data_IF_007169355838
#
_entry.id   IF_007169355838
#
_cell.length_a   1.000
_cell.length_b   1.000
_cell.length_c   1.000
_cell.angle_alpha   90.00
_cell.angle_beta   90.00
_cell.angle_gamma   90.00
#
_symmetry.space_group_name_H-M   'P 1'
#
loop_
_entity.id
_entity.type
_entity.pdbx_description
1 polymer ?
#
# COMPACT_ATOMS: atom_id res chain seq x y z
N UNK A 1 6.92 -7.64 25.39
CA UNK A 1 6.22 -8.15 24.70
C UNK A 1 4.87 -8.54 25.06
N UNK A 2 4.49 -9.24 26.46
CA UNK A 2 3.14 -9.75 27.01
C UNK A 2 2.25 -8.17 26.86
N UNK A 3 2.97 -7.14 27.52
CA UNK A 3 1.81 -6.17 28.58
C UNK A 3 1.55 -5.43 26.56
N UNK A 4 1.79 -5.56 25.35
CA UNK A 4 2.11 -5.15 24.09
C UNK A 4 0.77 -6.13 23.47
N UNK A 5 1.19 -7.40 23.48
CA UNK A 5 0.30 -8.13 22.71
C UNK A 5 -1.14 -8.68 23.48
N UNK A 6 -1.24 -8.03 25.41
CA UNK A 6 -2.33 -7.62 25.77
C UNK A 6 -3.18 -6.20 25.12
N UNK A 7 -2.78 -5.29 24.92
CA UNK A 7 -2.92 -4.35 24.35
C UNK A 7 -3.63 -4.53 23.11
N UNK A 8 -3.01 -5.17 22.33
CA UNK A 8 -4.35 -5.22 20.35
C UNK A 8 -4.90 -5.95 21.19
N UNK A 9 -4.57 -7.66 21.77
CA UNK A 9 -6.13 -8.01 22.28
C UNK A 9 -7.70 -7.65 22.56
N UNK A 10 -6.56 -7.05 23.57
CA UNK A 10 -7.65 -5.57 24.31
C UNK A 10 -8.66 -4.69 23.59
N UNK A 11 -7.43 -4.54 22.85
CA UNK A 11 -8.25 -3.51 21.28
C UNK A 11 -9.35 -4.65 20.17
N UNK A 12 -9.01 -5.30 20.05
CA UNK A 12 -9.76 -6.01 19.21
C UNK A 12 -10.67 -5.90 19.83
N UNK A 13 -10.92 -6.92 21.58
CA UNK A 13 -12.11 -7.08 22.38
C UNK A 13 -13.13 -5.64 22.49
N UNK A 14 -12.59 -4.52 22.21
CA UNK A 14 -12.92 -3.14 22.04
C UNK A 14 -13.35 -2.81 21.08
N UNK A 15 -13.08 -3.43 19.76
CA UNK A 15 -13.93 -3.05 18.52
C UNK A 15 -14.66 -3.86 18.18
N UNK A 16 -14.76 -5.09 18.89
CA UNK A 16 -15.49 -6.33 18.57
C UNK A 16 -17.18 -5.68 19.70
N UNK A 17 -16.85 -5.25 20.54
CA UNK A 17 -17.63 -4.26 21.76
C UNK A 17 -18.80 -3.68 20.85
N UNK A 18 -18.30 -2.77 19.82
CA UNK A 18 -19.54 -1.88 19.27
C UNK A 18 -19.85 -1.74 18.57
N UNK A 19 -19.94 -3.31 17.03
CA UNK A 19 -20.64 -3.36 15.95
C UNK A 19 -21.68 -4.46 15.95
N UNK A 20 -22.71 -4.39 15.48
CA UNK A 20 -24.31 -4.96 16.19
C UNK A 20 -24.05 -5.94 15.04
N UNK A 21 -24.04 -7.25 15.46
CA UNK A 21 -24.29 -8.81 15.56
C UNK A 21 -24.37 -8.57 13.88
N UNK A 22 -25.59 -8.34 13.01
CA UNK A 22 -25.75 -7.98 11.71
C UNK A 22 -24.35 -6.93 11.20
N UNK A 23 -23.87 -6.14 11.39
CA UNK A 23 -22.74 -5.75 10.52
C UNK A 23 -21.52 -6.67 10.58
N UNK A 24 -20.94 -7.23 11.87
CA UNK A 24 -20.30 -7.92 11.76
C UNK A 24 -20.24 -9.61 10.79
N UNK A 25 -21.77 -9.81 10.82
CA UNK A 25 -21.84 -10.95 9.79
C UNK A 25 -21.92 -10.87 7.93
N UNK A 26 -22.24 -9.33 7.89
CA UNK A 26 -22.13 -8.91 6.68
C UNK A 26 -21.30 -8.96 6.75
N UNK A 27 -19.65 -7.88 7.03
CA UNK A 27 -18.76 -8.22 6.92
C UNK A 27 -17.73 -9.23 6.79
N UNK A 28 -17.77 -10.36 7.58
CA UNK A 28 -17.80 -11.81 6.82
C UNK A 28 -18.10 -12.03 5.95
N UNK A 29 -19.10 -11.57 5.66
CA UNK A 29 -19.54 -12.10 3.80
C UNK A 29 -19.17 -11.03 2.91
N UNK A 30 -18.66 -9.76 3.06
CA UNK A 30 -18.09 -9.34 2.01
C UNK A 30 -16.76 -9.63 2.36
N UNK A 31 -15.74 -9.96 3.18
CA UNK A 31 -14.57 -10.71 3.13
C UNK A 31 -14.26 -11.98 2.86
N UNK A 32 -15.18 -12.82 2.80
CA UNK A 32 -15.39 -14.08 2.16
C UNK A 32 -15.51 -13.48 0.79
N UNK A 33 -15.83 -12.91 -0.05
CA UNK A 33 -16.37 -12.32 -1.14
C UNK A 33 -14.71 -12.05 -1.81
N UNK A 34 -14.00 -11.32 -1.12
CA UNK A 34 -12.54 -10.82 -1.48
C UNK A 34 -11.97 -11.75 -1.64
N UNK A 35 -12.16 -13.01 -0.77
CA UNK A 35 -11.05 -14.36 -0.91
C UNK A 35 -11.53 -15.00 -2.39
N UNK A 36 -11.68 -14.27 -3.23
CA UNK A 36 -12.08 -14.88 -4.13
C UNK A 36 -10.62 -15.55 -5.14
N UNK A 37 -9.95 -14.79 -4.76
CA UNK A 37 -8.60 -14.84 -5.62
C UNK A 37 -7.75 -16.18 -5.08
N UNK A 38 -7.66 -16.16 -3.10
CA UNK A 38 -7.06 -16.44 -2.59
C UNK A 38 -8.03 -18.58 -2.45
N UNK A 39 -9.00 -18.38 -2.43
CA UNK A 39 -10.36 -19.33 -2.68
C UNK A 39 -9.48 -19.83 -4.46
N UNK A 40 -9.72 -19.36 -5.48
CA UNK A 40 -9.41 -19.90 -7.10
C UNK A 40 -7.98 -20.52 -6.89
N UNK A 41 -6.96 -19.97 -5.94
CA UNK A 41 -5.47 -20.37 -6.27
C UNK A 41 -4.89 -21.35 -4.72
N UNK A 42 -5.89 -21.69 -4.28
CA UNK A 42 -5.75 -22.74 -3.13
C UNK A 42 -4.27 -23.97 -3.10
N UNK A 43 -4.30 -24.18 -4.24
CA UNK A 43 -3.58 -25.21 -4.26
C UNK A 43 -2.02 -24.81 -3.80
N UNK A 44 -1.99 -23.06 -3.86
CA UNK A 44 -0.41 -22.69 -3.69
C UNK A 44 -0.44 -22.72 -1.90
N UNK A 45 0.58 -22.54 -1.13
CA UNK A 45 0.88 -22.22 -0.12
C UNK A 45 1.72 -20.45 0.05
N UNK A 46 1.85 -20.27 -0.62
CA UNK A 46 2.61 -19.35 -0.45
C UNK A 46 1.71 -18.25 -1.87
N UNK A 47 0.85 -17.47 -1.55
CA UNK A 47 0.31 -16.65 -2.36
C UNK A 47 0.76 -15.22 -1.73
N UNK A 48 0.84 -14.52 -2.92
CA UNK A 48 1.92 -12.97 -2.29
C UNK A 48 0.93 -12.29 -3.64
N UNK A 49 0.08 -10.81 -2.99
CA UNK A 49 -0.17 -9.76 -3.16
C UNK A 49 0.51 -8.85 -3.42
N UNK A 50 0.54 -7.87 -4.51
CA UNK A 50 1.22 -6.88 -4.64
C UNK A 50 0.14 -5.56 -5.36
N UNK A 51 0.98 -4.17 -4.65
CA UNK A 51 0.07 -3.08 -5.14
C UNK A 51 1.10 -1.95 -4.75
N UNK A 52 0.88 -1.08 -5.57
CA UNK A 52 1.44 0.43 -5.08
C UNK A 52 0.69 1.43 -4.42
N UNK A 53 1.59 2.56 -4.10
CA UNK A 53 1.50 3.57 -3.52
C UNK A 53 2.17 4.59 -4.61
N UNK A 54 1.69 6.16 -5.00
CA UNK A 54 2.10 7.18 -5.40
C UNK A 54 2.77 6.97 -6.79
N UNK A 55 1.57 6.68 -7.81
CA UNK A 55 2.29 7.28 -9.26
C UNK A 55 1.75 8.37 -9.80
N UNK A 56 0.83 9.03 -8.83
CA UNK A 56 0.02 10.21 -9.58
C UNK A 56 1.19 11.38 -8.75
N UNK A 57 1.29 11.61 -7.87
CA UNK A 57 1.79 12.62 -6.96
C UNK A 57 2.88 13.28 -7.47
N UNK A 58 3.09 14.64 -7.49
CA UNK A 58 4.31 15.44 -7.96
C UNK A 58 5.30 15.54 -7.24
N UNK A 59 5.74 14.70 -5.92
CA UNK A 59 6.62 14.54 -5.21
C UNK A 59 6.96 13.35 -4.29
N UNK A 60 7.95 12.98 -3.66
CA UNK A 60 8.24 11.41 -3.26
C UNK A 60 8.36 10.37 -3.80
N UNK A 61 8.05 9.25 -3.40
CA UNK A 61 8.69 8.27 -4.01
C UNK A 61 7.34 7.41 -4.59
N UNK A 62 7.56 6.89 -5.69
CA UNK A 62 6.31 5.37 -5.43
C UNK A 62 6.87 3.90 -4.67
N UNK A 63 5.87 3.84 -4.11
CA UNK A 63 6.14 2.42 -2.52
C UNK A 63 5.27 1.44 -3.22
N UNK A 64 5.98 0.26 -3.55
CA UNK A 64 5.41 -1.16 -3.83
C UNK A 64 5.44 -2.16 -2.24
N UNK A 65 4.22 -2.95 -2.18
CA UNK A 65 4.65 -3.64 -1.50
C UNK A 65 4.00 -5.38 -1.48
N UNK A 66 4.55 -5.82 -1.49
CA UNK A 66 4.32 -7.53 -1.50
C UNK A 66 4.05 -7.74 0.08
N UNK A 67 3.07 -9.09 0.18
CA UNK A 67 2.43 -9.48 1.24
C UNK A 67 1.98 -11.00 1.01
N UNK A 68 2.09 -11.38 1.69
CA UNK A 68 2.16 -13.19 2.30
C UNK A 68 1.02 -13.27 3.42
N UNK A 69 -0.77 -13.61 3.51
CA UNK A 69 -1.33 -13.79 4.34
C UNK A 69 -1.34 -15.40 5.02
N UNK A 70 -1.44 -15.68 6.13
CA UNK A 70 -1.15 -17.37 5.67
C UNK A 70 -3.25 -17.25 5.90
N UNK A 71 -3.27 -18.73 4.92
CA UNK A 71 -4.64 -19.01 4.27
C UNK A 71 -5.77 -18.88 4.93
N UNK A 72 -6.10 -18.87 6.35
CA UNK A 72 -7.34 -18.98 7.10
C UNK A 72 -7.18 -17.96 7.96
N UNK A 73 -6.51 -16.52 7.60
CA UNK A 73 -6.62 -15.17 7.95
C UNK A 73 -7.25 -14.77 7.67
N UNK A 74 -8.16 -14.37 8.71
CA UNK A 74 -8.89 -13.02 8.45
C UNK A 74 -8.65 -11.89 9.37
N UNK A 75 -8.88 -10.79 8.40
CA UNK A 75 -8.59 -9.02 9.10
C UNK A 75 -9.82 -8.63 8.43
N UNK A 76 -10.58 -7.83 9.57
CA UNK A 76 -11.82 -7.66 9.12
C UNK A 76 -11.73 -5.91 9.14
N UNK A 77 -12.52 -5.72 8.05
CA UNK A 77 -12.31 -4.38 7.22
C UNK A 77 -11.44 -4.29 6.60
N UNK A 78 -10.55 -4.87 5.76
CA UNK A 78 -9.68 -4.98 5.11
C UNK A 78 -10.41 -4.95 3.90
N UNK A 79 -9.76 -3.25 2.86
CA UNK A 79 -10.66 -3.32 1.60
C UNK A 79 -9.28 -2.30 1.31
N UNK A 80 -10.16 -2.07 0.10
CA UNK A 80 -9.01 -0.78 -0.86
C UNK A 80 -8.73 0.28 -0.09
N UNK A 81 -7.16 0.74 -0.11
CA UNK A 81 -6.56 1.29 0.97
C UNK A 81 -6.91 3.20 1.09
N UNK A 82 -7.90 3.58 0.23
CA UNK A 82 -8.44 4.55 -0.49
C UNK A 82 -9.85 4.63 0.44
N UNK A 83 -10.85 3.12 0.41
CA UNK A 83 -11.81 3.35 1.03
C UNK A 83 -12.12 3.00 2.50
N UNK A 84 -11.02 2.85 3.07
CA UNK A 84 -10.56 3.18 4.69
C UNK A 84 -10.14 4.25 4.98
N UNK A 85 -11.02 4.65 6.25
CA UNK A 85 -10.40 6.07 7.09
C UNK A 85 -8.65 5.87 7.24
N UNK A 86 -8.46 6.92 7.26
CA UNK A 86 -6.82 7.18 8.18
C UNK A 86 -6.65 6.07 9.24
N UNK A 87 -7.29 6.65 10.30
CA UNK A 87 -7.22 5.98 11.82
C UNK A 87 -7.34 4.11 11.13
N UNK A 88 -8.64 3.54 10.78
CA UNK A 88 -8.88 2.23 10.11
C UNK A 88 -7.43 1.76 9.23
N UNK A 89 -7.34 2.48 8.48
CA UNK A 89 -6.14 2.21 7.80
C UNK A 89 -4.25 1.97 9.05
N UNK A 90 -4.44 2.51 9.48
CA UNK A 90 -3.09 2.68 10.47
C UNK A 90 -3.32 1.06 11.59
N UNK A 91 -4.43 1.01 12.32
CA UNK A 91 -5.20 -0.41 12.60
C UNK A 91 -4.75 -1.27 12.17
N UNK A 92 -5.56 -1.33 10.64
CA UNK A 92 -4.92 -2.78 9.62
C UNK A 92 -3.76 -2.93 8.90
N UNK A 93 -3.04 -1.77 8.98
CA UNK A 93 -1.49 -1.54 8.63
C UNK A 93 -1.03 -2.73 10.11
N UNK A 94 -1.02 -2.11 11.13
CA UNK A 94 -0.44 -2.75 12.69
C UNK A 94 -0.89 -4.58 12.47
N UNK A 95 -2.37 -4.87 12.32
CA UNK A 95 -2.49 -6.39 12.16
C UNK A 95 -1.98 -6.60 11.11
N UNK A 96 -2.13 -6.31 9.82
CA UNK A 96 -1.19 -6.94 8.77
C UNK A 96 0.15 -7.15 9.02
N UNK A 97 0.87 -6.10 9.83
CA UNK A 97 2.34 -6.24 10.31
C UNK A 97 2.68 -7.61 10.43
N UNK A 98 1.34 -7.45 11.70
CA UNK A 98 1.31 -8.95 13.20
C UNK A 98 0.93 -9.87 12.55
N UNK A 99 0.21 -10.02 11.70
CA UNK A 99 -0.39 -11.67 10.92
C UNK A 99 0.16 -12.41 9.80
N UNK A 100 0.38 -11.47 8.72
CA UNK A 100 1.43 -11.92 7.55
C UNK A 100 2.70 -12.96 8.22
N UNK A 101 2.61 -13.86 6.93
CA UNK A 101 3.48 -14.81 6.73
C UNK A 101 5.21 -13.87 6.84
N UNK A 102 5.23 -12.56 5.66
CA UNK A 102 6.04 -12.22 5.05
C UNK A 102 5.60 -10.74 4.53
N UNK A 103 6.30 -9.91 4.75
CA UNK A 103 6.02 -8.44 3.95
C UNK A 103 7.39 -7.92 3.36
N UNK A 104 7.51 -7.69 1.84
CA UNK A 104 8.25 -7.14 1.51
C UNK A 104 8.11 -5.61 1.21
N UNK A 105 8.72 -4.84 0.90
CA UNK A 105 8.62 -3.43 0.26
C UNK A 105 9.65 -2.54 -0.63
N UNK A 106 9.24 -1.97 -1.50
CA UNK A 106 10.38 -1.77 -2.38
C UNK A 106 10.25 -0.37 -2.61
N UNK A 107 10.91 0.57 -2.59
CA UNK A 107 10.82 2.02 -3.03
C UNK A 107 11.74 3.05 -3.61
N UNK A 108 11.00 3.60 -4.46
CA UNK A 108 11.82 3.94 -5.69
C UNK A 108 11.81 5.55 -5.49
N UNK A 109 12.74 6.24 -5.36
CA UNK A 109 12.94 7.82 -4.94
C UNK A 109 12.65 8.85 -6.26
N UNK A 110 12.06 9.89 -6.40
CA UNK A 110 11.76 10.98 -7.67
C UNK A 110 12.58 10.98 -9.01
N UNK A 111 14.08 10.88 -8.43
CA UNK A 111 15.62 10.77 -9.65
C UNK A 111 15.23 9.73 -10.33
N UNK A 112 14.71 8.89 -9.73
CA UNK A 112 14.76 7.30 -10.11
C UNK A 112 13.73 7.35 -11.20
N UNK A 113 12.72 8.31 -10.48
CA UNK A 113 11.47 8.14 -11.07
C UNK A 113 11.42 8.97 -12.92
N UNK A 114 12.49 9.89 -12.60
CA UNK A 114 12.65 10.91 -13.67
C UNK A 114 13.50 10.29 -14.63
N UNK A 115 14.44 9.66 -14.34
CA UNK A 115 15.55 8.78 -14.89
C UNK A 115 14.37 7.66 -16.15
N UNK A 116 13.60 7.10 -15.30
CA UNK A 116 13.10 5.86 -16.21
C UNK A 116 11.62 5.87 -16.20
N UNK A 117 10.90 6.97 -15.86
CA UNK A 117 9.46 7.24 -15.90
C UNK A 117 9.17 6.17 -14.99
N UNK A 118 7.46 6.60 -14.75
CA UNK A 118 6.64 5.95 -13.47
C UNK A 118 6.03 4.60 -13.69
N UNK A 119 6.49 4.30 -14.87
CA UNK A 119 5.58 3.26 -15.01
C UNK A 119 6.60 1.84 -14.61
N UNK A 120 7.88 2.19 -15.78
CA UNK A 120 9.28 1.34 -14.71
C UNK A 120 9.43 1.39 -13.68
N UNK A 121 9.78 2.68 -13.19
CA UNK A 121 9.77 2.97 -11.61
C UNK A 121 8.97 2.47 -10.52
N UNK A 122 7.48 1.82 -11.19
CA UNK A 122 6.68 1.00 -10.31
C UNK A 122 6.80 -0.11 -10.49
N UNK A 123 7.51 -1.05 -11.60
CA UNK A 123 8.05 -2.00 -12.05
C UNK A 123 9.07 -2.35 -11.46
N UNK A 124 10.13 -1.41 -10.80
CA UNK A 124 11.42 -1.75 -10.66
C UNK A 124 10.83 -1.51 -8.99
N UNK A 125 9.81 -1.03 -8.59
CA UNK A 125 9.55 -1.13 -6.79
C UNK A 125 8.73 -2.29 -6.99
N UNK A 126 8.15 -3.16 -7.51
CA UNK A 126 7.22 -4.17 -7.62
C UNK A 126 8.53 -5.51 -7.34
N UNK A 127 9.58 -5.39 -7.82
CA UNK A 127 10.27 -5.87 -8.07
C UNK A 127 11.32 -6.25 -6.64
N UNK A 128 11.88 -4.85 -6.36
CA UNK A 128 12.24 -4.59 -5.43
C UNK A 128 11.24 -5.04 -3.85
N UNK A 129 10.09 -4.93 -4.17
CA UNK A 129 9.71 -5.75 -3.10
C UNK A 129 9.95 -7.26 -2.90
N UNK A 130 9.47 -7.35 -3.76
CA UNK A 130 9.35 -9.22 -3.96
C UNK A 130 11.28 -9.84 -3.28
N UNK A 131 11.65 -9.08 -3.99
CA UNK A 131 13.36 -9.53 -3.59
C UNK A 131 13.51 -9.44 -2.47
N UNK A 132 12.59 -8.16 -1.88
CA UNK A 132 13.05 -7.91 0.06
C UNK A 132 12.12 -9.07 1.22
N UNK A 133 11.64 -10.14 0.42
CA UNK A 133 10.74 -11.12 0.81
C UNK A 133 11.61 -12.32 1.28
N UNK A 134 11.45 -12.70 2.35
CA UNK A 134 11.97 -14.11 2.88
C UNK A 134 11.88 -15.32 2.63
N UNK A 135 10.41 -15.21 2.23
CA UNK A 135 9.74 -16.37 1.64
C UNK A 135 9.30 -16.40 -0.13
N UNK A 136 9.64 -17.30 -0.14
CA UNK A 136 9.86 -17.33 -2.00
C UNK A 136 7.87 -17.47 -1.96
N UNK A 137 7.36 -16.48 -3.20
CA UNK A 137 5.80 -16.80 -3.47
C UNK A 137 5.92 -18.04 -4.58
N UNK A 138 5.35 -18.41 -4.42
CA UNK A 138 4.60 -19.81 -5.27
C UNK A 138 3.78 -18.53 -6.78
N UNK A 139 2.85 -18.01 -6.33
CA UNK A 139 2.20 -17.10 -7.33
C UNK A 139 2.19 -15.81 -6.11
N UNK A 140 2.10 -14.83 -7.64
CA UNK A 140 1.55 -13.74 -7.32
C UNK A 140 0.50 -12.91 -7.98
N UNK A 141 -0.39 -12.51 -7.35
CA UNK A 141 -1.48 -11.68 -7.52
C UNK A 141 -1.42 -10.03 -7.41
N UNK A 142 -1.22 -9.61 -9.08
CA UNK A 142 -1.14 -7.92 -8.54
C UNK A 142 -2.60 -7.18 -9.57
N UNK A 143 -2.10 -6.02 -8.83
CA UNK A 143 -3.40 -5.08 -9.33
C UNK A 143 -2.88 -4.42 -10.77
N UNK A 144 -3.71 -4.70 -11.29
CA UNK A 144 -3.88 -4.21 -13.20
C UNK A 144 -2.70 -4.27 -14.06
N UNK A 145 -1.38 -5.03 -13.21
CA UNK A 145 -0.45 -4.76 -14.41
C UNK A 145 -0.04 -6.28 -14.04
N UNK A 146 1.18 -6.64 -15.28
CA UNK A 146 2.39 -7.79 -15.03
C UNK A 146 3.78 -7.11 -14.96
N UNK A 147 4.56 -7.58 -14.35
CA UNK A 147 6.11 -6.72 -13.56
C UNK A 147 6.78 -7.83 -14.72
N UNK A 148 7.48 -7.11 -15.37
CA UNK A 148 8.29 -7.94 -16.58
C UNK A 148 9.51 -8.48 -15.35
N UNK A 149 10.30 -9.43 -16.17
CA UNK A 149 11.71 -9.96 -15.72
C UNK A 149 11.22 -10.85 -14.27
N UNK A 150 9.96 -11.23 -14.27
CA UNK A 150 9.67 -12.17 -12.98
C UNK A 150 9.46 -13.36 -13.29
N UNK A 151 9.97 -14.80 -12.77
CA UNK A 151 10.06 -16.33 -12.88
C UNK A 151 9.01 -16.69 -12.10
N UNK A 152 8.38 -16.11 -11.45
CA UNK A 152 7.01 -16.59 -10.67
C UNK A 152 5.82 -16.18 -11.66
N UNK A 153 4.89 -16.98 -11.35
CA UNK A 153 3.79 -17.43 -11.91
C UNK A 153 2.81 -15.99 -11.46
N UNK A 154 2.39 -15.12 -12.64
CA UNK A 154 1.62 -14.02 -11.95
C UNK A 154 0.22 -13.49 -12.44
N UNK A 155 -0.77 -13.41 -11.60
CA UNK A 155 -2.07 -12.87 -12.48
C UNK A 155 -2.56 -11.68 -12.08
N UNK A 156 -2.59 -11.25 -13.12
CA UNK A 156 -3.15 -9.27 -12.93
C UNK A 156 -4.21 -9.65 -13.10
N UNK A 157 -5.07 -8.49 -11.87
CA UNK A 157 -6.21 -8.33 -11.37
C UNK A 157 -6.80 -6.95 -11.40
N UNK A 158 -7.87 -6.54 -12.27
CA UNK A 158 -8.59 -5.46 -12.44
C UNK A 158 -9.39 -5.14 -11.28
N UNK A 159 -8.61 -3.88 -10.22
CA UNK A 159 -9.05 -3.65 -8.97
C UNK A 159 -8.68 -4.88 -8.34
N UNK A 160 -7.83 -5.41 -7.75
CA UNK A 160 -7.83 -6.36 -7.17
C UNK A 160 -7.70 -6.55 -5.81
N UNK A 161 -7.39 -5.04 -5.22
CA UNK A 161 -8.01 -4.62 -3.64
C UNK A 161 -8.84 -4.66 -3.54
N UNK A 162 -10.16 -5.10 -4.53
CA UNK A 162 -11.52 -5.34 -4.01
C UNK A 162 -11.66 -6.67 -4.40
N UNK A 163 -11.11 -7.24 -4.25
CA UNK A 163 -11.08 -8.77 -4.72
C UNK A 163 -10.16 -9.81 -4.64
N UNK A 164 -9.03 -9.18 -3.66
CA UNK A 164 -8.17 -10.01 -3.20
C UNK A 164 -7.70 -9.55 -1.92
N UNK A 165 -7.74 -10.49 -0.46
CA UNK A 165 -7.22 -9.95 0.23
C UNK A 165 -6.08 -9.71 0.39
N UNK A 166 -5.23 -10.10 -0.20
CA UNK A 166 -3.38 -10.44 -0.47
C UNK A 166 -3.18 -8.84 -0.97
N UNK A 167 -3.66 -8.69 -2.32
CA UNK A 167 -3.71 -6.97 -2.75
C UNK A 167 -4.19 -6.32 -1.95
N UNK A 168 -4.98 -6.13 -1.13
CA UNK A 168 -5.99 -5.49 -0.53
C UNK A 168 -5.04 -4.92 0.92
N UNK A 169 -4.19 -5.80 1.65
CA UNK A 169 -3.15 -6.10 2.18
C UNK A 169 -1.79 -4.93 1.83
N UNK A 170 -1.63 -5.49 1.15
CA UNK A 170 -0.47 -4.99 -0.23
C UNK A 170 -0.66 -3.79 -0.02
N UNK A 171 -1.81 -2.58 -0.58
CA UNK A 171 -2.24 -1.54 -0.90
C UNK A 171 -2.32 -0.91 0.11
N UNK A 172 -2.54 -1.14 1.61
CA UNK A 172 -2.73 -0.53 2.64
C UNK A 172 -0.90 -0.36 3.41
N UNK A 173 -0.31 -1.76 2.96
CA UNK A 173 1.39 -1.43 3.62
C UNK A 173 2.10 -0.66 2.77
N UNK A 174 1.72 -0.49 1.62
CA UNK A 174 2.34 0.51 0.29
C UNK A 174 2.04 1.56 0.45
N UNK A 175 0.70 2.16 1.33
CA UNK A 175 -0.31 3.42 1.21
C UNK A 175 0.07 4.14 2.76
N UNK A 176 0.56 3.43 3.58
CA UNK A 176 0.86 4.07 4.74
C UNK A 176 1.98 3.76 5.17
N UNK A 177 3.09 3.05 4.44
CA UNK A 177 4.57 3.25 4.35
C UNK A 177 5.09 4.84 3.46
N UNK A 178 4.35 4.95 2.39
CA UNK A 178 4.17 6.24 1.44
C UNK A 178 4.03 7.42 2.39
N UNK A 179 2.77 7.38 3.25
CA UNK A 179 2.20 8.68 3.92
C UNK A 179 3.16 9.08 4.95
N UNK A 180 3.71 8.01 5.72
CA UNK A 180 4.78 8.50 6.88
C UNK A 180 6.16 9.07 5.94
N UNK A 181 6.70 8.48 4.87
CA UNK A 181 7.76 9.65 4.36
C UNK A 181 6.98 10.77 4.03
N UNK A 182 5.86 11.39 3.23
CA UNK A 182 6.10 12.42 2.96
C UNK A 182 5.68 12.99 4.34
N UNK A 183 5.11 12.49 5.23
CA UNK A 183 5.10 13.41 6.64
C UNK A 183 6.83 13.75 7.49
N UNK A 184 7.18 13.13 7.19
CA UNK A 184 9.05 12.97 7.18
C UNK A 184 9.97 14.42 6.81
N UNK A 185 9.29 14.09 5.53
CA UNK A 185 9.63 15.29 4.37
C UNK A 185 8.99 16.53 4.66
N UNK A 186 7.59 16.87 5.07
CA UNK A 186 6.75 17.35 5.83
C UNK A 186 7.66 18.75 6.45
N UNK A 187 8.07 17.57 7.39
CA UNK A 187 9.33 18.46 8.26
C UNK A 187 10.58 18.64 7.82
N UNK A 188 11.11 18.06 6.57
CA UNK A 188 11.85 19.25 5.95
C UNK A 188 11.55 20.05 5.00
N UNK A 189 10.20 20.16 4.11
CA UNK A 189 10.09 20.73 3.59
C UNK A 189 8.94 21.39 3.70
N UNK A 190 8.70 22.16 5.24
CA UNK A 190 7.23 22.78 5.65
C UNK A 190 6.40 23.48 4.70
N UNK A 191 7.38 24.27 3.98
CA UNK A 191 6.26 25.48 3.07
C UNK A 191 5.47 24.56 1.92
N UNK A 192 5.46 23.32 1.30
CA UNK A 192 4.90 22.43 0.62
C UNK A 192 3.65 22.22 1.10
N UNK A 193 3.63 21.62 2.53
CA UNK A 193 2.36 21.21 2.80
C UNK A 193 2.23 19.46 2.33
N UNK A 194 3.73 18.76 2.33
CA UNK A 194 3.36 17.32 2.31
C UNK A 194 2.36 16.16 3.36
N UNK A 195 2.74 16.88 4.50
CA UNK A 195 1.44 16.13 5.36
C UNK A 195 0.39 16.01 5.66
N UNK A 196 -0.41 17.01 4.70
CA UNK A 196 -1.68 17.14 4.18
C UNK A 196 -1.87 16.22 2.66
N UNK A 197 -1.30 16.60 1.77
CA UNK A 197 -2.12 16.22 0.52
C UNK A 197 -0.84 15.25 -0.12
N UNK A 198 0.48 14.69 0.69
CA UNK A 198 1.15 13.27 0.38
C UNK A 198 2.01 13.63 -0.85
N UNK A 199 2.14 15.19 -1.32
CA UNK A 199 2.61 15.42 -3.22
C UNK A 199 1.55 15.37 -3.72
N UNK A 200 0.40 14.95 -3.81
CA UNK A 200 -0.80 14.98 -4.84
C UNK A 200 -0.60 16.93 -5.77
N UNK A 201 -0.87 16.95 -6.37
CA UNK A 201 -0.94 18.51 -7.19
C UNK A 201 -1.95 19.23 -7.01
N UNK A 202 -2.25 19.49 -5.40
CA UNK A 202 -3.26 19.94 -4.90
C UNK A 202 -3.38 21.68 -5.32
N UNK A 203 -3.98 22.36 -5.26
CA UNK A 203 -4.22 24.18 -5.80
C UNK A 203 -2.93 24.32 -4.48
N UNK A 204 -3.05 24.41 -3.37
CA UNK A 204 -1.96 24.84 -2.61
C UNK A 204 -0.69 24.18 -2.61
N UNK A 205 0.05 22.87 -3.05
CA UNK A 205 1.12 22.42 -3.17
C UNK A 205 1.28 22.60 -4.68
N UNK A 206 0.26 23.65 -5.66
CA UNK A 206 0.81 23.86 -6.98
C UNK A 206 1.06 25.35 -7.03
N UNK A 207 0.24 26.29 -5.59
CA UNK A 207 0.74 27.39 -5.90
C UNK A 207 2.64 27.85 -4.53
N UNK A 208 2.66 26.73 -3.98
CA UNK A 208 3.48 26.48 -2.99
C UNK A 208 5.07 26.09 -3.93
N UNK A 209 4.97 25.73 -5.16
CA UNK A 209 5.94 25.17 -5.73
C UNK A 209 6.06 26.60 -6.62
N UNK A 210 5.04 27.31 -7.49
CA UNK A 210 5.18 28.85 -7.86
C UNK A 210 6.14 29.83 -7.00
N UNK A 211 6.01 29.60 -5.51
CA UNK A 211 6.10 30.69 -4.94
C UNK A 211 7.72 29.88 -4.69
N UNK A 212 7.99 29.19 -4.04
CA UNK A 212 9.07 28.79 -3.24
C UNK A 212 10.16 27.90 -4.44
N UNK A 213 10.08 27.22 -5.77
CA UNK A 213 10.32 26.45 -6.28
C UNK A 213 10.30 25.09 -5.99
N UNK A 214 10.75 24.27 -7.45
CA UNK A 214 10.91 23.16 -6.70
C UNK A 214 11.83 22.12 -5.64
N UNK A 215 11.10 21.76 -4.89
CA UNK A 215 12.32 21.27 -3.89
C UNK A 215 12.54 19.99 -3.92
N UNK A 216 14.52 19.24 -3.78
CA UNK A 216 14.85 17.98 -3.84
C UNK A 216 14.01 16.66 -4.19
N UNK A 217 13.04 16.28 -3.53
CA UNK A 217 11.87 15.92 -3.32
C UNK A 217 10.64 15.45 -4.81
N UNK A 218 10.51 16.83 -5.89
CA UNK A 218 9.71 16.86 -6.93
C UNK A 218 10.49 16.60 -7.75
N UNK A 219 9.20 15.33 -8.79
CA UNK A 219 9.61 14.37 -10.02
C UNK A 219 9.76 15.47 -11.02
N UNK A 220 11.03 16.09 -11.45
CA UNK A 220 11.44 16.78 -12.21
C UNK A 220 10.37 17.05 -13.62
N UNK A 221 10.10 16.13 -14.31
CA UNK A 221 9.36 15.60 -15.23
C UNK A 221 7.67 15.41 -14.66
N UNK A 222 7.09 15.84 -13.90
CA UNK A 222 5.72 15.98 -13.35
C UNK A 222 5.65 17.69 -13.44
N UNK A 223 6.50 18.27 -12.73
CA UNK A 223 6.29 20.00 -12.44
C UNK A 223 7.19 21.49 -13.17
N UNK A 224 7.69 20.51 -14.06
CA UNK A 224 8.54 21.34 -14.75
C UNK A 224 7.25 22.01 -15.74
N UNK A 225 5.92 21.79 -15.83
CA UNK A 225 5.09 22.46 -16.15
C UNK A 225 4.26 23.67 -15.89
N UNK A 226 4.75 24.20 -14.72
CA UNK A 226 4.52 24.94 -13.87
C UNK A 226 4.94 26.18 -13.63
N UNK A 227 6.16 26.16 -14.20
CA UNK A 227 7.59 27.41 -14.78
C UNK A 227 7.43 27.68 -15.81
N UNK A 228 6.56 28.41 -16.00
CA UNK A 228 6.52 29.51 -17.58
C UNK A 228 7.96 30.54 -16.97
#
# INVERSE_FOLDING_TARGET
MQCFLNKIKKEDSVMKRRITEKLLESEHERLKQMHEFEEKYDEYSCICGIDEAGRGPLAGPVVAACVILPKDTEILFLNDSKKVTKKRRLELFEEICYKAVDIGVGIIDENRIDDINILNATYEAMQKAIVKMDTEPDILLVDAVRIPDIGIKQISIIQGDARSVSIAAASIIAKVTRDKLMIEYDEQYPEYGFAKHKGYGTTEHIAAIRRHGACPIHRKSFVDKFFD
#
